data_IF_195822521231
#
_entry.id   IF_195822521231
#
_cell.length_a   1.000
_cell.length_b   1.000
_cell.length_c   1.000
_cell.angle_alpha   90.00
_cell.angle_beta   90.00
_cell.angle_gamma   90.00
#
_symmetry.space_group_name_H-M   'P 1'
#
loop_
_entity.id
_entity.type
_entity.pdbx_description
1 polymer ?
#
# COMPACT_ATOMS: atom_id res chain seq x y z
N UNK A 1 -44.56 15.49 -14.03
CA UNK A 1 -43.01 16.36 -13.93
C UNK A 1 -41.95 16.17 -13.38
N UNK A 2 -42.52 15.60 -11.84
CA UNK A 2 -41.41 15.56 -10.81
C UNK A 2 -40.61 13.19 -11.32
N UNK A 3 -41.65 12.82 -11.78
CA UNK A 3 -40.98 11.54 -11.84
C UNK A 3 -39.74 11.52 -12.63
N UNK A 4 -39.83 12.04 -13.81
CA UNK A 4 -38.94 12.05 -14.76
C UNK A 4 -37.48 12.88 -13.69
N UNK A 5 -37.68 13.27 -13.06
CA UNK A 5 -36.58 14.16 -12.29
C UNK A 5 -36.32 13.27 -11.12
N UNK A 6 -36.84 12.36 -10.68
CA UNK A 6 -36.24 10.89 -10.25
C UNK A 6 -35.22 10.23 -9.93
N UNK A 7 -36.00 9.57 -11.70
CA UNK A 7 -35.66 9.00 -12.83
C UNK A 7 -33.75 9.23 -13.22
N UNK A 8 -33.57 10.40 -13.75
CA UNK A 8 -32.30 11.03 -13.80
C UNK A 8 -31.45 11.50 -12.66
N UNK A 9 -31.80 11.88 -11.84
CA UNK A 9 -31.10 11.99 -10.88
C UNK A 9 -30.54 10.83 -10.30
N UNK A 10 -31.31 9.40 -10.09
CA UNK A 10 -30.89 8.17 -9.99
C UNK A 10 -29.66 7.66 -10.70
N UNK A 11 -30.18 8.02 -12.10
CA UNK A 11 -28.99 7.26 -13.39
C UNK A 11 -27.98 8.45 -13.00
N UNK A 12 -27.87 9.74 -12.54
CA UNK A 12 -26.80 10.45 -12.40
C UNK A 12 -25.51 9.67 -10.97
N UNK A 13 -26.43 9.74 -10.12
CA UNK A 13 -25.89 8.83 -8.90
C UNK A 13 -25.24 7.47 -9.04
N UNK A 14 -25.69 7.02 -10.07
CA UNK A 14 -25.03 5.13 -10.28
C UNK A 14 -23.46 5.37 -11.12
N UNK A 15 -23.65 6.39 -11.87
CA UNK A 15 -22.85 7.14 -12.50
C UNK A 15 -21.56 6.78 -12.15
N UNK A 16 -21.83 7.87 -11.02
CA UNK A 16 -20.52 8.30 -9.87
C UNK A 16 -19.83 6.75 -9.41
N UNK A 17 -20.08 5.40 -9.13
CA UNK A 17 -19.98 4.49 -8.08
C UNK A 17 -18.97 3.89 -8.99
N UNK A 18 -18.38 4.20 -9.94
CA UNK A 18 -17.06 3.03 -10.54
C UNK A 18 -15.72 3.90 -10.67
N UNK A 19 -15.35 4.22 -9.62
CA UNK A 19 -13.70 4.96 -9.17
C UNK A 19 -13.36 4.43 -8.11
N UNK A 20 -13.76 2.68 -8.12
CA UNK A 20 -12.65 2.09 -6.85
C UNK A 20 -11.80 1.16 -7.66
N UNK A 21 -10.90 1.96 -8.15
CA UNK A 21 -9.68 0.47 -8.48
C UNK A 21 -9.13 0.59 -7.42
N UNK A 22 -9.48 -1.03 -6.93
CA UNK A 22 -8.60 -1.80 -6.11
C UNK A 22 -7.44 -2.26 -7.41
N UNK A 23 -5.83 -2.09 -7.05
CA UNK A 23 -5.52 -2.22 -7.89
C UNK A 23 -5.01 -3.89 -7.21
N UNK A 24 -5.53 -4.24 -8.21
CA UNK A 24 -5.93 -5.90 -8.08
C UNK A 24 -4.52 -6.49 -9.18
N UNK A 25 -4.06 -7.09 -8.76
CA UNK A 25 -2.47 -7.84 -8.87
C UNK A 25 -2.90 -9.02 -9.83
N UNK A 26 -3.24 -8.96 -11.11
CA UNK A 26 -3.35 -9.71 -11.75
C UNK A 26 -1.71 -10.50 -12.10
N UNK A 27 -2.09 -11.95 -12.56
CA UNK A 27 -0.86 -12.55 -12.25
C UNK A 27 -0.10 -12.44 -13.53
N UNK A 28 -0.28 -11.82 -14.30
CA UNK A 28 0.83 -11.60 -15.38
C UNK A 28 1.55 -9.91 -14.99
N UNK A 29 0.88 -9.45 -14.13
CA UNK A 29 1.37 -8.23 -13.21
C UNK A 29 3.09 -7.85 -13.77
N UNK A 30 4.09 -8.89 -13.41
CA UNK A 30 5.16 -9.29 -13.05
C UNK A 30 6.00 -9.21 -14.86
N UNK A 31 5.53 -9.67 -15.60
CA UNK A 31 5.46 -9.52 -17.02
C UNK A 31 5.63 -8.18 -17.76
N UNK A 32 5.20 -6.98 -17.01
CA UNK A 32 5.11 -5.93 -17.44
C UNK A 32 5.70 -4.44 -16.63
N UNK A 33 6.25 -5.20 -15.27
CA UNK A 33 6.56 -4.38 -14.45
C UNK A 33 8.55 -4.79 -14.56
N UNK A 34 9.15 -3.21 -14.53
CA UNK A 34 10.33 -3.22 -14.41
C UNK A 34 10.74 -2.97 -13.03
N UNK A 35 11.08 -3.77 -11.77
CA UNK A 35 12.07 -4.00 -11.30
C UNK A 35 13.58 -3.16 -10.96
N UNK A 36 13.82 -2.34 -10.08
CA UNK A 36 15.36 -2.43 -9.47
C UNK A 36 15.92 -3.29 -8.85
N UNK A 37 15.25 -4.22 -8.23
CA UNK A 37 15.47 -5.05 -7.30
C UNK A 37 16.92 -4.93 -6.40
N UNK A 38 16.17 -4.77 -5.15
CA UNK A 38 16.88 -4.63 -3.97
C UNK A 38 18.00 -5.91 -3.85
N UNK A 39 19.15 -5.26 -3.34
CA UNK A 39 20.68 -6.47 -4.07
C UNK A 39 21.29 -6.38 -2.46
N UNK A 40 21.87 -7.85 -1.91
CA UNK A 40 22.17 -7.74 -0.27
C UNK A 40 23.34 -7.44 -0.31
N UNK A 41 24.01 -6.32 -1.37
CA UNK A 41 25.81 -5.82 -1.26
C UNK A 41 24.71 -4.31 -0.68
N UNK A 42 23.69 -3.84 -1.46
CA UNK A 42 23.66 -2.65 -0.91
C UNK A 42 22.34 -2.56 -0.29
N UNK A 43 21.57 -3.22 0.01
CA UNK A 43 20.42 -3.47 1.43
C UNK A 43 21.29 -3.37 2.82
N UNK A 44 21.86 -2.92 3.23
CA UNK A 44 22.83 -2.94 4.28
C UNK A 44 22.51 -2.21 4.85
N UNK A 45 22.12 -2.51 6.71
CA UNK A 45 22.02 -1.52 7.63
C UNK A 45 21.45 -2.02 8.89
N UNK A 46 21.48 -1.77 9.72
CA UNK A 46 20.26 -2.20 11.13
C UNK A 46 19.11 -2.18 10.58
N UNK A 47 18.38 -3.01 10.75
CA UNK A 47 16.96 -3.36 10.91
C UNK A 47 16.77 -3.52 8.91
N UNK A 48 17.15 -3.90 8.59
CA UNK A 48 17.54 -3.67 6.99
C UNK A 48 16.74 -5.18 6.39
N UNK A 49 16.46 -5.20 5.87
CA UNK A 49 16.15 -6.79 5.03
C UNK A 49 15.49 -6.73 3.03
N UNK A 50 15.67 -7.44 2.92
CA UNK A 50 15.10 -7.87 1.51
C UNK A 50 13.90 -8.56 1.87
N UNK A 51 12.87 -7.72 0.96
CA UNK A 51 11.15 -8.43 1.18
C UNK A 51 10.70 -8.06 -0.28
N UNK A 52 9.40 -9.34 -0.21
CA UNK A 52 8.78 -8.81 -1.65
C UNK A 52 8.17 -7.92 -1.48
N UNK A 53 8.10 -6.70 -2.68
CA UNK A 53 7.15 -5.56 -2.53
C UNK A 53 6.29 -5.87 -4.53
N UNK A 54 5.78 -4.95 -4.25
CA UNK A 54 4.97 -4.50 -5.65
C UNK A 54 4.30 -6.20 -5.85
N UNK A 55 3.37 -6.57 -5.60
CA UNK A 55 2.42 -7.69 -6.17
C UNK A 55 3.43 -9.22 -6.05
N UNK A 56 4.36 -9.29 -5.11
CA UNK A 56 5.32 -10.03 -4.92
C UNK A 56 6.67 -9.96 -6.60
N UNK A 57 6.17 -9.21 -7.56
CA UNK A 57 6.66 -9.37 -8.27
C UNK A 57 8.68 -8.57 -8.35
N UNK A 58 8.82 -7.93 -7.68
CA UNK A 58 9.68 -7.00 -7.07
C UNK A 58 10.65 -7.25 -5.52
N UNK A 59 12.42 -7.21 -5.50
CA UNK A 59 12.91 -7.63 -4.40
C UNK A 59 12.88 -6.02 -3.91
N UNK A 60 12.44 -5.69 -2.66
CA UNK A 60 12.48 -3.89 -2.14
C UNK A 60 13.62 -4.35 -0.75
N UNK A 61 14.32 -3.08 -0.34
CA UNK A 61 15.17 -3.74 0.93
C UNK A 61 14.18 -2.65 1.81
N UNK A 62 13.30 -3.45 2.56
CA UNK A 62 12.67 -3.17 3.85
C UNK A 62 12.93 -2.38 5.17
N UNK A 63 12.95 -1.74 5.12
CA UNK A 63 13.08 -0.82 7.31
C UNK A 63 12.27 -0.94 7.89
N UNK A 64 12.63 -2.45 9.23
CA UNK A 64 12.17 -1.98 10.65
C UNK A 64 12.30 -1.09 10.75
N UNK A 65 10.78 -0.59 11.67
CA UNK A 65 10.86 0.57 12.07
C UNK A 65 10.62 0.30 13.92
N UNK A 66 11.13 0.72 14.71
CA UNK A 66 11.24 0.61 16.12
C UNK A 66 10.03 1.17 17.16
N UNK A 67 9.54 0.44 18.13
CA UNK A 67 8.66 1.55 18.85
C UNK A 67 9.22 3.31 18.98
N UNK A 68 7.96 4.31 18.94
CA UNK A 68 8.03 5.25 18.80
C UNK A 68 8.54 5.87 17.72
N UNK A 69 9.16 5.14 16.81
CA UNK A 69 9.48 5.65 15.20
C UNK A 69 8.94 6.13 14.05
N UNK A 70 8.72 7.63 13.74
CA UNK A 70 7.97 7.45 12.89
C UNK A 70 7.63 6.56 11.83
N UNK A 71 6.39 6.57 10.90
CA UNK A 71 5.82 5.06 10.30
C UNK A 71 5.74 6.06 9.17
N UNK A 72 5.94 5.86 7.69
CA UNK A 72 4.55 6.08 6.82
C UNK A 72 3.54 5.89 7.05
N UNK A 73 2.64 6.60 6.85
CA UNK A 73 1.08 6.72 6.59
C UNK A 73 0.96 5.70 5.41
N UNK A 74 -0.12 4.49 5.38
CA UNK A 74 -0.17 3.91 4.85
C UNK A 74 -0.73 4.52 3.84
N UNK A 75 -0.23 5.18 2.58
CA UNK A 75 -1.12 5.86 1.20
C UNK A 75 -1.00 4.81 0.53
N UNK A 76 -2.81 4.78 0.28
CA UNK A 76 -2.79 4.03 -0.70
C UNK A 76 -2.73 4.00 -1.99
N UNK A 77 -1.50 3.75 -2.75
CA UNK A 77 -0.96 4.29 -4.01
C UNK A 77 -0.15 2.78 -4.13
N UNK A 78 -0.01 2.59 -5.55
CA UNK A 78 1.14 1.86 -6.49
C UNK A 78 2.04 0.82 -5.82
N UNK A 79 2.67 1.82 -5.20
CA UNK A 79 4.08 1.75 -4.57
C UNK A 79 3.83 1.00 -3.12
N UNK A 80 4.60 -0.17 -3.31
CA UNK A 80 4.29 -1.25 -1.75
C UNK A 80 5.62 0.12 -0.42
N UNK A 81 5.28 0.28 0.25
CA UNK A 81 6.15 0.38 1.15
C UNK A 81 7.49 0.21 1.59
N UNK A 82 8.60 1.23 1.65
CA UNK A 82 9.74 0.79 1.54
C UNK A 82 10.03 0.81 3.33
N UNK A 83 9.37 0.97 4.33
CA UNK A 83 9.67 0.58 5.44
C UNK A 83 8.30 0.39 6.34
N UNK A 84 8.41 -0.05 7.86
CA UNK A 84 6.97 -0.56 8.52
C UNK A 84 7.53 -0.71 9.96
N UNK A 85 6.61 -0.68 10.94
CA UNK A 85 6.66 -1.04 12.17
C UNK A 85 7.30 -2.53 12.27
N UNK A 86 7.90 -3.05 13.60
CA UNK A 86 8.36 -4.16 13.41
C UNK A 86 7.13 -4.95 13.84
N UNK A 87 7.40 -6.05 14.38
CA UNK A 87 5.88 -7.16 14.34
C UNK A 87 5.42 -6.76 15.58
N UNK A 88 4.33 -7.10 16.10
CA UNK A 88 3.79 -6.69 17.39
C UNK A 88 3.31 -5.05 17.06
N UNK A 89 4.11 -4.50 16.29
CA UNK A 89 4.13 -2.92 16.16
C UNK A 89 3.12 -2.60 15.18
N UNK A 90 1.87 -1.04 15.60
CA UNK A 90 1.16 -0.58 14.63
C UNK A 90 1.29 0.97 14.55
N UNK A 91 1.09 1.35 13.38
CA UNK A 91 0.88 2.81 12.62
C UNK A 91 -0.15 3.37 13.46
N UNK A 92 0.36 4.04 14.99
CA UNK A 92 -1.20 4.72 15.31
C UNK A 92 -0.55 6.15 15.36
N UNK A 93 -1.16 7.16 14.70
CA UNK A 93 -0.78 8.41 14.83
C UNK A 93 0.98 9.50 14.20
N UNK A 94 0.86 8.51 12.75
CA UNK A 94 2.18 8.59 12.32
C UNK A 94 3.64 7.81 13.47
N UNK A 95 3.02 6.93 14.35
CA UNK A 95 4.53 6.15 14.91
C UNK A 95 3.97 4.54 15.73
N UNK A 96 5.10 4.08 15.19
CA UNK A 96 5.42 2.73 15.65
C UNK A 96 4.63 2.73 16.95
N UNK A 97 3.61 1.85 17.49
CA UNK A 97 2.94 1.69 19.01
C UNK A 97 3.07 0.08 18.81
N UNK A 98 2.59 -0.43 20.08
CA UNK A 98 2.34 -1.39 20.36
C UNK A 98 0.67 -1.64 20.58
N UNK A 99 0.72 -2.76 19.67
CA UNK A 99 -1.43 -2.94 20.04
C UNK A 99 -1.74 -3.41 21.06
N UNK A 100 -1.68 -2.91 22.03
CA UNK A 100 -1.88 -3.51 23.16
C UNK A 100 -3.64 -3.68 23.52
N UNK A 101 -4.19 -5.04 23.04
CA UNK A 101 -5.49 -5.37 22.86
C UNK A 101 -6.10 -5.26 24.25
#
# INVERSE_FOLDING_TARGET
>A
MNQCYFIISCFLLLALVDFGQSIVCTKDICSTVKCANANPCTCKGPNKFIKDGFCGCCKICFTYLDEGESCPLEIRGPSPPTSGCKEGLKCKEGKCRSDDC
#
